data_IF_587194259252
#
_entry.id   IF_587194259252
#
_cell.length_a   1.000
_cell.length_b   1.000
_cell.length_c   1.000
_cell.angle_alpha   90.00
_cell.angle_beta   90.00
_cell.angle_gamma   90.00
#
_symmetry.space_group_name_H-M   'P 1'
#
loop_
_entity.id
_entity.type
_entity.pdbx_description
1 polymer ?
#
# COMPACT_ATOMS: atom_id res chain seq x y z
N UNK A 1 4.81 11.98 14.83
CA UNK A 1 5.31 11.37 14.05
C UNK A 1 5.89 12.02 12.80
N UNK A 2 6.88 11.02 12.47
CA UNK A 2 7.46 11.83 10.95
C UNK A 2 7.89 10.62 10.44
N UNK A 3 7.12 9.83 9.96
CA UNK A 3 7.28 8.76 9.40
C UNK A 3 8.52 9.36 8.06
N UNK A 4 9.45 8.92 7.37
CA UNK A 4 10.05 9.30 6.47
C UNK A 4 9.22 8.66 5.13
N UNK A 5 9.85 9.59 4.03
CA UNK A 5 8.96 9.15 2.67
C UNK A 5 10.41 8.25 2.03
N UNK A 6 9.59 6.67 1.70
CA UNK A 6 10.64 5.55 1.49
C UNK A 6 11.32 6.00 0.13
N UNK A 7 12.52 5.11 -0.64
CA UNK A 7 12.48 5.44 -1.96
C UNK A 7 11.25 4.42 -2.81
N UNK A 8 10.80 4.97 -3.58
CA UNK A 8 10.30 4.16 -4.63
C UNK A 8 10.27 2.69 -4.96
N UNK A 9 9.96 1.95 -4.52
CA UNK A 9 10.00 0.77 -4.80
C UNK A 9 9.94 -0.26 -6.22
N UNK A 10 10.26 0.44 -7.10
CA UNK A 10 10.63 0.11 -8.14
C UNK A 10 10.18 -1.80 -8.64
N UNK A 11 10.96 -2.69 -8.17
CA UNK A 11 10.91 -3.85 -8.37
C UNK A 11 9.67 -4.11 -7.95
N UNK A 12 8.65 -3.91 -6.79
CA UNK A 12 7.01 -4.13 -6.56
C UNK A 12 6.15 -3.36 -7.41
N UNK A 13 6.85 -2.37 -8.23
CA UNK A 13 5.47 -1.74 -9.07
C UNK A 13 5.97 -2.69 -10.59
N UNK A 14 7.47 -3.01 -10.82
CA UNK A 14 7.32 -4.22 -12.13
C UNK A 14 6.47 -5.21 -11.88
N UNK A 15 6.92 -6.07 -10.11
CA UNK A 15 6.44 -7.41 -10.13
C UNK A 15 4.38 -7.34 -10.22
N UNK A 16 4.09 -6.05 -10.15
CA UNK A 16 2.49 -6.00 -10.13
C UNK A 16 2.25 -5.62 -11.91
N UNK A 17 3.26 -4.90 -12.42
CA UNK A 17 2.77 -5.19 -14.09
C UNK A 17 3.08 -6.46 -14.20
N UNK A 18 3.75 -7.42 -13.71
CA UNK A 18 4.22 -8.67 -14.21
C UNK A 18 2.73 -9.66 -14.06
N UNK A 19 1.86 -9.48 -12.99
CA UNK A 19 0.70 -10.16 -12.87
C UNK A 19 -0.27 -10.05 -13.37
N UNK A 20 -0.28 -8.31 -13.88
CA UNK A 20 -1.63 -8.17 -14.51
C UNK A 20 -1.35 -8.36 -16.20
N UNK A 21 -0.15 -8.65 -16.22
CA UNK A 21 -0.05 -9.23 -18.10
C UNK A 21 -0.46 -10.49 -18.32
N UNK A 22 -0.18 -11.45 -16.79
CA UNK A 22 -0.44 -12.63 -16.74
C UNK A 22 -1.84 -12.97 -16.72
N UNK A 23 -2.79 -12.13 -16.14
CA UNK A 23 -4.57 -12.66 -15.41
C UNK A 23 -5.14 -11.57 -16.75
N UNK A 24 -4.69 -10.43 -17.01
CA UNK A 24 -5.78 -9.70 -18.33
C UNK A 24 -6.29 -10.41 -19.32
N UNK A 25 -6.15 -11.88 -19.60
CA UNK A 25 -6.37 -12.65 -20.52
C UNK A 25 -8.02 -13.38 -20.66
N UNK A 26 -8.67 -13.36 -19.52
CA UNK A 26 -10.08 -13.76 -19.20
C UNK A 26 -10.91 -13.14 -19.08
N UNK A 27 -12.16 -12.59 -19.48
CA UNK A 27 -13.43 -12.25 -19.45
C UNK A 27 -14.00 -12.57 -18.12
N UNK A 28 -13.86 -12.00 -17.13
CA UNK A 28 -14.02 -12.17 -16.09
C UNK A 28 -14.70 -11.08 -14.85
N UNK A 29 -15.96 -11.38 -14.36
CA UNK A 29 -16.45 -10.63 -13.08
C UNK A 29 -15.98 -10.23 -11.98
N UNK A 30 -14.16 -10.94 -12.16
CA UNK A 30 -13.23 -10.51 -11.33
C UNK A 30 -12.49 -9.06 -11.10
N UNK A 31 -12.73 -8.56 -10.24
CA UNK A 31 -11.57 -7.07 -10.58
C UNK A 31 -10.17 -7.57 -10.15
N UNK A 32 -9.20 -8.38 -11.21
CA UNK A 32 -8.51 -8.54 -11.22
C UNK A 32 -7.30 -7.47 -10.88
N UNK A 33 -7.39 -6.02 -11.40
CA UNK A 33 -6.43 -5.23 -11.17
C UNK A 33 -6.66 -4.68 -9.36
N UNK A 34 -7.62 -5.12 -8.96
CA UNK A 34 -7.56 -4.90 -7.54
C UNK A 34 -7.15 -6.15 -7.09
N UNK A 35 -6.97 -7.47 -7.66
CA UNK A 35 -6.23 -8.07 -6.82
C UNK A 35 -4.94 -8.52 -6.72
N UNK A 36 -4.47 -8.22 -8.03
CA UNK A 36 -3.15 -7.92 -8.38
C UNK A 36 -2.01 -7.12 -7.52
N UNK A 37 -2.48 -5.88 -6.81
CA UNK A 37 -2.35 -4.75 -6.49
C UNK A 37 -1.78 -5.72 -4.61
N UNK A 38 -2.79 -6.76 -4.73
CA UNK A 38 -2.68 -7.38 -3.54
C UNK A 38 -1.96 -8.46 -3.46
N UNK A 39 -1.63 -9.17 -4.65
CA UNK A 39 -0.80 -10.43 -4.50
C UNK A 39 0.45 -10.74 -4.40
N UNK A 40 1.23 -11.46 -3.04
CA UNK A 40 1.80 -11.20 -2.30
C UNK A 40 2.15 -10.44 -1.32
N UNK A 41 1.29 -9.22 -1.42
CA UNK A 41 1.48 -8.53 -0.51
C UNK A 41 2.75 -7.78 -0.50
N UNK A 42 3.06 -7.46 -1.74
CA UNK A 42 4.99 -6.91 -1.60
C UNK A 42 4.65 -5.71 -1.29
N UNK A 43 3.59 -4.65 -1.92
CA UNK A 43 3.80 -3.37 -1.45
C UNK A 43 3.63 -2.69 -0.22
N UNK A 44 2.67 -4.09 0.58
CA UNK A 44 2.68 -3.80 1.93
C UNK A 44 3.79 -3.90 2.70
N UNK A 45 4.44 -5.24 2.13
CA UNK A 45 6.03 -5.58 2.52
C UNK A 45 6.88 -4.52 3.30
N UNK A 46 7.05 -3.97 1.77
CA UNK A 46 8.20 -2.78 1.62
C UNK A 46 7.69 -1.96 2.83
N UNK A 47 6.70 -1.40 2.48
CA UNK A 47 6.10 -0.05 3.23
C UNK A 47 6.07 -0.44 5.03
N UNK A 48 5.96 -1.53 5.18
CA UNK A 48 5.97 -2.26 7.00
C UNK A 48 7.53 -2.06 6.80
N UNK A 49 8.60 -2.71 6.07
CA UNK A 49 9.71 -2.99 6.67
C UNK A 49 10.40 -1.69 6.54
N UNK A 50 10.17 -0.29 6.04
CA UNK A 50 10.64 0.98 6.04
C UNK A 50 9.93 1.53 7.51
N UNK A 51 8.77 1.00 7.94
CA UNK A 51 8.24 1.74 8.85
C UNK A 51 7.93 1.29 10.58
N UNK A 52 7.97 0.21 10.31
CA UNK A 52 7.50 -0.87 11.28
C UNK A 52 8.17 -0.52 12.88
N UNK A 53 9.74 0.20 12.87
CA UNK A 53 9.92 0.68 13.75
C UNK A 53 9.45 2.00 14.74
N UNK A 54 8.86 2.08 13.64
CA UNK A 54 8.18 3.26 14.26
C UNK A 54 6.70 3.58 14.84
N UNK A 55 5.96 2.35 13.80
CA UNK A 55 4.27 2.16 13.79
C UNK A 55 4.35 1.43 15.26
N UNK A 56 4.69 0.20 15.50
CA UNK A 56 5.14 -0.76 16.43
C UNK A 56 4.86 0.25 17.87
N UNK A 57 5.51 0.92 18.28
CA UNK A 57 5.69 1.52 19.82
C UNK A 57 4.42 2.30 19.98
N UNK A 58 3.28 3.11 18.40
CA UNK A 58 2.16 3.18 18.74
C UNK A 58 0.99 2.35 18.68
N UNK A 59 1.44 1.18 18.40
CA UNK A 59 0.20 0.01 18.61
C UNK A 59 -0.37 -0.68 17.37
N UNK A 60 0.58 0.08 16.57
CA UNK A 60 0.05 -0.90 14.83
C UNK A 60 0.68 -2.30 14.88
N UNK A 61 0.36 -3.00 14.89
CA UNK A 61 0.18 -4.65 14.51
C UNK A 61 0.33 -4.54 13.02
N UNK A 62 0.67 -5.77 11.92
CA UNK A 62 1.10 -5.75 10.64
C UNK A 62 -0.65 -5.56 9.85
N UNK A 63 -1.26 -6.51 10.88
CA UNK A 63 -2.78 -6.89 10.52
C UNK A 63 -3.58 -4.97 10.20
N UNK A 64 -3.56 -4.41 11.33
CA UNK A 64 -3.67 -3.11 11.40
C UNK A 64 -3.24 -2.18 10.34
N UNK A 65 -2.03 -2.53 9.91
CA UNK A 65 -1.08 -1.19 8.61
C UNK A 65 -1.93 -1.96 7.68
N UNK A 66 -1.91 -3.74 7.26
CA UNK A 66 -2.59 -3.73 6.42
C UNK A 66 -4.33 -3.31 6.02
N UNK A 67 -5.13 -3.22 7.28
CA UNK A 67 -6.20 -2.62 7.44
C UNK A 67 -6.24 -1.40 7.16
N UNK A 68 -5.79 -0.33 7.39
CA UNK A 68 -5.42 1.17 6.93
C UNK A 68 -4.95 0.77 5.38
N UNK A 69 -4.04 0.13 5.39
CA UNK A 69 -3.84 0.38 3.72
C UNK A 69 -4.46 0.00 2.69
N UNK A 70 -5.14 -0.89 3.03
CA UNK A 70 -6.36 -1.44 2.18
C UNK A 70 -7.68 -0.10 1.94
N UNK A 71 -7.66 1.17 2.71
CA UNK A 71 -8.57 1.99 2.50
C UNK A 71 -7.99 2.85 1.00
N UNK A 72 -6.41 3.08 0.56
CA UNK A 72 -6.30 3.58 -0.30
C UNK A 72 -5.59 2.40 -1.55
N UNK A 73 -6.50 1.08 -1.80
CA UNK A 73 -6.21 0.35 -2.85
C UNK A 73 -6.52 1.46 -4.14
N UNK A 74 -7.60 2.04 -4.50
CA UNK A 74 -7.63 3.09 -5.85
C UNK A 74 -6.16 3.60 -5.94
N UNK A 75 -5.34 4.21 -4.96
CA UNK A 75 -4.14 5.22 -4.31
C UNK A 75 -3.33 4.36 -5.16
N UNK A 76 -3.12 2.88 -4.82
CA UNK A 76 -2.10 2.08 -5.04
C UNK A 76 -2.51 1.85 -6.95
N UNK A 77 -3.49 1.64 -7.24
CA UNK A 77 -3.85 1.64 -8.72
C UNK A 77 -3.20 2.63 -9.48
N UNK A 78 -3.86 4.04 -9.49
CA UNK A 78 -3.12 4.84 -9.67
C UNK A 78 -1.61 4.96 -9.78
N UNK A 79 -1.09 4.61 -8.64
CA UNK A 79 0.19 4.88 -8.51
C UNK A 79 1.15 3.81 -9.53
N UNK A 80 0.26 2.28 -9.23
CA UNK A 80 1.65 1.83 -10.25
C UNK A 80 1.20 1.94 -11.79
N UNK A 81 -0.27 2.37 -12.35
CA UNK A 81 -0.06 2.66 -13.52
C UNK A 81 0.07 4.32 -13.97
N UNK A 82 0.45 4.82 -13.23
CA UNK A 82 1.88 6.20 -13.81
C UNK A 82 1.00 7.24 -13.45
N UNK A 83 -0.75 7.21 -13.22
CA UNK A 83 -1.36 8.18 -12.48
C UNK A 83 -1.23 9.06 -11.36
N UNK A 84 -0.03 8.57 -10.60
CA UNK A 84 0.18 8.64 -9.21
C UNK A 84 1.53 9.10 -8.87
N UNK A 85 1.90 10.03 -8.79
CA UNK A 85 3.49 9.79 -7.87
C UNK A 85 3.75 9.20 -6.96
N UNK A 86 4.94 8.61 -6.57
CA UNK A 86 5.26 7.68 -5.27
C UNK A 86 5.24 8.77 -4.13
N UNK A 87 5.79 10.03 -4.62
CA UNK A 87 5.60 11.12 -3.44
C UNK A 87 4.08 10.98 -2.90
N UNK A 88 3.41 11.49 -3.64
CA UNK A 88 2.22 11.99 -3.61
C UNK A 88 1.12 10.42 -3.14
N UNK A 89 1.18 9.24 -3.46
CA UNK A 89 0.95 8.49 -2.88
C UNK A 89 1.67 7.95 -1.63
N UNK A 90 2.65 8.62 -0.76
CA UNK A 90 3.51 8.14 0.54
C UNK A 90 2.80 8.94 1.38
N UNK A 91 3.17 10.41 0.71
CA UNK A 91 2.67 11.76 1.53
C UNK A 91 1.13 11.29 2.28
N UNK A 92 0.22 10.94 1.06
CA UNK A 92 -1.22 10.97 1.39
C UNK A 92 -1.18 9.39 2.03
N UNK A 93 -0.83 8.39 2.01
CA UNK A 93 -0.42 7.22 3.07
C UNK A 93 -0.20 7.76 4.40
N UNK A 94 0.86 8.17 4.61
CA UNK A 94 1.34 8.91 6.03
C UNK A 94 0.20 9.96 6.31
N UNK A 95 -0.13 10.43 5.84
CA UNK A 95 -1.51 11.49 6.52
C UNK A 95 -2.46 10.92 7.20
N UNK A 96 -2.85 8.94 6.34
CA UNK A 96 -4.07 8.53 6.61
C UNK A 96 -3.26 7.83 7.91
N UNK A 97 -2.01 7.65 8.22
CA UNK A 97 -1.31 6.58 9.40
C UNK A 97 -1.42 7.56 10.44
N UNK A 98 -1.19 9.09 10.22
CA UNK A 98 -0.62 9.95 11.37
C UNK A 98 -2.06 10.62 11.84
N UNK A 99 -3.28 11.05 11.07
CA UNK A 99 -4.40 11.32 11.14
C UNK A 99 -5.28 10.28 11.68
N UNK A 100 -6.88 10.77 12.38
CA UNK A 100 -7.36 10.33 12.98
C UNK A 100 -7.66 8.91 13.34
N UNK A 101 -8.11 8.32 12.01
CA UNK A 101 -8.09 7.36 11.47
C UNK A 101 -7.00 6.17 11.77
N UNK A 102 -5.67 6.37 11.68
CA UNK A 102 -4.46 5.54 12.24
C UNK A 102 -4.83 5.41 13.63
N UNK A 103 -4.89 7.00 14.27
CA UNK A 103 -4.81 6.61 15.97
C UNK A 103 -5.97 5.65 16.43
N UNK A 104 -6.99 5.76 15.92
CA UNK A 104 -8.16 5.58 16.32
C UNK A 104 -8.04 3.63 15.91
N UNK A 105 -7.63 2.93 14.74
CA UNK A 105 -7.07 1.80 14.80
C UNK A 105 -5.80 1.13 15.38
N UNK A 106 -4.85 1.96 15.54
CA UNK A 106 -3.91 2.00 16.82
C UNK A 106 -4.04 1.64 18.02
N UNK A 107 -5.17 2.00 18.26
CA UNK A 107 -5.82 1.90 20.06
C UNK A 107 -6.34 0.87 20.14
N UNK A 108 -7.33 0.24 19.32
CA UNK A 108 -8.12 -0.74 19.14
C UNK A 108 -7.40 -2.09 19.59
#
# INVERSE_FOLDING_TARGET
>A
MKLHTPKEPEHVKEWIKSIERGTSKTPSTINWERLNVWYGNQLPQYLWSEWKDELKPRGFTWQKFLKLLRQRTDAILLWYKGAYTWERFIKETINLIEGPLGQEIAKR
#
